data_IF_814191324672
#
_entry.id   IF_814191324672
#
_cell.length_a   1.000
_cell.length_b   1.000
_cell.length_c   1.000
_cell.angle_alpha   90.00
_cell.angle_beta   90.00
_cell.angle_gamma   90.00
#
_symmetry.space_group_name_H-M   'P 1'
#
loop_
_entity.id
_entity.type
_entity.pdbx_description
1 polymer ?
#
# COMPACT_ATOMS: atom_id res chain seq x y z
N UNK A 1 -6.71 3.54 47.75
CA UNK A 1 -5.62 2.79 46.75
C UNK A 1 -5.26 3.14 45.41
N UNK A 2 -4.19 3.78 45.70
CA UNK A 2 -3.24 4.65 44.66
C UNK A 2 -2.31 3.87 43.69
N UNK A 3 -2.11 3.23 43.16
CA UNK A 3 -1.33 2.06 42.20
C UNK A 3 -0.59 3.10 41.58
N UNK A 4 0.59 3.20 42.02
CA UNK A 4 1.64 3.73 41.33
C UNK A 4 2.74 3.18 40.27
N UNK A 5 1.94 3.11 39.02
CA UNK A 5 3.10 2.24 37.98
C UNK A 5 4.50 2.83 37.77
N UNK A 6 5.09 2.04 38.33
CA UNK A 6 6.57 2.44 38.06
C UNK A 6 7.23 1.89 36.60
N UNK A 7 7.50 3.41 35.95
CA UNK A 7 8.19 3.54 34.75
C UNK A 7 8.96 3.16 34.65
N UNK A 8 9.15 1.60 34.02
CA UNK A 8 10.83 1.90 33.61
C UNK A 8 11.47 2.69 32.75
N UNK A 9 12.27 3.19 33.66
CA UNK A 9 12.81 4.60 32.39
C UNK A 9 13.16 2.99 31.58
N UNK A 10 13.64 3.47 30.10
CA UNK A 10 14.18 2.80 29.12
C UNK A 10 15.58 3.37 28.57
N UNK A 11 16.70 2.20 28.74
CA UNK A 11 18.12 3.15 28.92
C UNK A 11 18.40 3.61 27.28
N UNK A 12 17.39 4.08 26.57
CA UNK A 12 17.39 4.52 24.95
C UNK A 12 16.93 6.07 25.57
N UNK A 13 18.06 7.20 25.17
CA UNK A 13 17.35 8.17 24.97
C UNK A 13 16.64 8.49 23.80
N UNK A 14 15.55 8.59 23.43
CA UNK A 14 14.20 8.87 22.38
C UNK A 14 14.70 9.75 22.21
N UNK A 15 15.05 11.50 22.41
CA UNK A 15 15.89 12.37 21.92
C UNK A 15 16.80 12.16 20.78
N UNK A 16 17.76 11.00 20.99
CA UNK A 16 18.69 10.83 19.94
C UNK A 16 18.16 9.75 19.27
N UNK A 17 17.77 10.57 17.88
CA UNK A 17 18.03 9.41 16.61
C UNK A 17 19.02 8.84 16.25
N UNK A 18 18.83 8.08 16.84
CA UNK A 18 20.41 6.83 15.59
C UNK A 18 19.69 6.45 14.47
N UNK A 19 20.03 7.49 13.43
CA UNK A 19 19.63 7.50 12.46
C UNK A 19 19.92 6.21 11.67
N UNK A 20 18.70 5.37 11.76
CA UNK A 20 19.02 3.70 10.99
C UNK A 20 19.46 3.86 9.89
N UNK A 21 19.75 4.95 8.55
CA UNK A 21 20.04 5.32 7.00
C UNK A 21 21.04 6.26 7.35
N UNK A 22 21.98 6.73 8.41
CA UNK A 22 23.23 7.25 8.37
C UNK A 22 24.72 6.77 8.30
N UNK A 23 25.20 6.79 7.23
CA UNK A 23 26.28 6.02 7.41
C UNK A 23 27.27 6.84 8.54
N UNK A 24 27.21 7.49 8.90
CA UNK A 24 28.23 8.53 9.53
C UNK A 24 27.87 9.47 10.84
N UNK A 25 28.60 9.22 11.81
CA UNK A 25 28.00 10.34 13.46
C UNK A 25 28.53 11.22 13.06
N UNK A 26 28.74 12.49 13.94
CA UNK A 26 29.48 13.73 14.16
C UNK A 26 30.44 13.05 14.61
N UNK A 27 30.68 11.95 15.46
CA UNK A 27 32.27 11.81 16.07
C UNK A 27 32.93 11.10 14.61
N UNK A 28 32.47 10.31 13.82
CA UNK A 28 33.28 9.71 12.17
C UNK A 28 33.69 10.03 11.01
N UNK A 29 32.60 11.71 11.12
CA UNK A 29 32.29 12.32 9.58
C UNK A 29 33.65 12.73 9.41
N UNK A 30 34.78 13.42 10.28
CA UNK A 30 35.86 13.82 9.80
C UNK A 30 37.19 12.43 8.63
N UNK A 31 36.85 11.12 9.36
CA UNK A 31 37.44 10.67 8.39
C UNK A 31 36.51 9.91 7.50
N UNK A 32 35.29 9.55 7.17
CA UNK A 32 34.74 8.82 6.58
C UNK A 32 34.01 9.45 5.44
N UNK A 33 33.99 10.55 5.48
CA UNK A 33 33.47 11.98 4.12
C UNK A 33 34.50 11.87 3.31
N UNK A 34 36.10 12.38 3.79
CA UNK A 34 36.95 12.11 2.38
C UNK A 34 36.89 10.53 2.00
N UNK A 35 36.71 9.65 2.69
CA UNK A 35 36.60 8.33 1.98
C UNK A 35 35.93 7.63 1.02
N UNK A 36 34.12 8.67 1.49
CA UNK A 36 33.30 8.17 0.30
C UNK A 36 33.98 9.59 -1.09
N UNK A 37 34.45 10.63 -0.56
CA UNK A 37 34.51 11.93 -1.87
C UNK A 37 35.92 11.14 -2.85
N UNK A 38 36.80 10.92 -2.41
CA UNK A 38 37.61 9.90 -3.05
C UNK A 38 37.51 8.63 -3.75
N UNK A 39 36.24 8.08 -3.78
CA UNK A 39 35.57 7.17 -4.43
C UNK A 39 35.75 5.57 -3.38
N UNK A 40 35.82 5.61 -1.51
CA UNK A 40 35.59 5.05 -1.47
C UNK A 40 34.50 4.58 -0.69
N UNK A 41 34.40 3.61 -0.05
CA UNK A 41 33.13 3.38 0.73
C UNK A 41 31.83 2.20 -0.23
N UNK A 42 31.12 1.20 0.13
CA UNK A 42 29.95 0.76 -0.17
C UNK A 42 28.83 1.27 -0.25
N UNK A 43 28.41 1.55 -1.55
CA UNK A 43 27.41 2.17 -2.56
C UNK A 43 25.80 0.85 -1.76
N UNK A 44 25.02 0.85 -1.38
CA UNK A 44 23.69 0.24 -1.43
C UNK A 44 22.18 0.61 -1.75
N UNK A 45 21.89 0.10 -2.39
CA UNK A 45 20.04 0.26 -2.81
C UNK A 45 18.87 0.11 -1.66
N UNK A 46 18.00 0.88 -1.51
CA UNK A 46 16.97 1.06 -0.68
C UNK A 46 15.64 0.98 -1.98
N UNK A 47 14.80 0.29 -1.31
CA UNK A 47 13.83 -0.16 -2.22
C UNK A 47 12.77 1.20 -1.40
N UNK A 48 11.98 2.06 -2.91
CA UNK A 48 11.74 2.83 -2.86
C UNK A 48 9.96 2.69 -3.01
N UNK A 49 8.74 3.16 -2.32
CA UNK A 49 7.37 2.57 -2.77
C UNK A 49 6.64 3.96 -3.55
N UNK A 50 6.01 3.55 -4.73
CA UNK A 50 5.88 4.47 -5.66
C UNK A 50 3.89 4.44 -5.34
N UNK A 51 3.43 5.80 -5.49
CA UNK A 51 2.38 5.91 -5.19
C UNK A 51 1.74 6.76 -6.36
N UNK A 52 0.45 6.88 -6.86
CA UNK A 52 -0.08 6.93 -8.02
C UNK A 52 -1.49 7.53 -7.70
N UNK A 53 -1.96 8.28 -7.12
CA UNK A 53 -3.45 8.98 -6.86
C UNK A 53 -4.33 9.37 -8.19
N UNK A 54 -5.20 8.78 -8.54
CA UNK A 54 -6.12 8.75 -9.52
C UNK A 54 -7.71 9.79 -9.03
N UNK A 55 -7.78 10.88 -9.47
CA UNK A 55 -8.86 11.60 -9.07
C UNK A 55 -9.76 11.66 -10.37
N UNK A 56 -10.98 12.33 -10.44
CA UNK A 56 -11.81 12.49 -11.16
C UNK A 56 -11.47 13.26 -12.52
N UNK A 57 -10.36 14.34 -12.59
CA UNK A 57 -9.62 14.86 -14.04
C UNK A 57 -7.96 14.68 -13.90
N UNK A 58 -7.51 14.10 -12.66
CA UNK A 58 -6.03 14.63 -12.97
C UNK A 58 -5.46 12.75 -12.17
N UNK A 59 -4.21 12.42 -12.59
CA UNK A 59 -3.41 11.91 -12.04
C UNK A 59 -2.32 12.35 -11.67
N UNK A 60 -1.87 11.99 -9.84
CA UNK A 60 -1.08 12.49 -9.80
C UNK A 60 0.14 11.57 -8.80
N UNK A 61 0.98 11.37 -9.51
CA UNK A 61 2.43 10.31 -8.95
C UNK A 61 2.90 11.24 -7.79
N UNK A 62 3.01 10.26 -6.75
CA UNK A 62 3.72 11.26 -5.25
C UNK A 62 5.16 10.74 -5.79
N UNK A 63 6.12 12.05 -4.79
CA UNK A 63 7.51 11.47 -4.80
C UNK A 63 7.63 9.97 -4.19
N UNK A 64 8.54 9.68 -4.43
CA UNK A 64 9.03 8.08 -4.32
C UNK A 64 9.13 8.06 -2.66
N UNK A 65 8.71 7.03 -1.90
CA UNK A 65 8.38 7.20 -0.27
C UNK A 65 9.43 5.72 0.43
N UNK A 66 10.57 6.64 1.25
CA UNK A 66 11.29 5.76 1.86
C UNK A 66 10.62 5.02 2.62
N UNK A 67 10.25 5.05 3.64
CA UNK A 67 9.71 4.40 4.94
C UNK A 67 8.49 3.97 4.78
N UNK A 68 7.59 4.64 4.40
CA UNK A 68 6.15 4.27 4.90
C UNK A 68 5.01 5.60 4.92
N UNK A 69 3.81 4.91 4.45
CA UNK A 69 2.73 6.04 4.08
C UNK A 69 1.41 5.20 5.13
N UNK A 70 0.53 6.56 4.97
CA UNK A 70 -0.47 5.89 6.16
C UNK A 70 -1.18 6.68 5.47
N UNK A 71 -2.76 6.32 5.17
CA UNK A 71 -4.02 6.03 4.07
C UNK A 71 -5.05 6.71 5.37
N UNK A 72 -5.60 7.68 5.98
CA UNK A 72 -6.34 7.16 6.76
C UNK A 72 -7.28 8.96 6.41
N UNK A 73 -8.57 8.96 7.42
CA UNK A 73 -9.31 10.13 7.46
C UNK A 73 -8.54 11.07 8.19
N UNK A 74 -8.36 11.98 8.04
CA UNK A 74 -7.73 13.00 8.65
C UNK A 74 -8.17 13.13 10.19
N UNK A 75 -9.53 13.21 10.34
CA UNK A 75 -10.34 13.34 11.80
C UNK A 75 -9.99 11.96 12.13
N UNK A 76 -9.37 11.83 13.34
CA UNK A 76 -9.14 10.29 14.49
C UNK A 76 -10.54 10.12 15.04
N UNK A 77 -11.81 10.87 14.93
CA UNK A 77 -12.86 10.82 15.15
C UNK A 77 -13.84 9.91 13.94
N UNK A 78 -13.16 10.02 12.75
CA UNK A 78 -14.07 9.36 11.56
C UNK A 78 -13.37 8.20 10.99
N UNK A 79 -14.19 7.17 10.65
CA UNK A 79 -13.81 6.54 9.94
C UNK A 79 -13.53 6.01 8.29
N UNK A 80 -12.16 5.88 8.06
CA UNK A 80 -11.94 5.71 6.67
C UNK A 80 -12.40 4.14 6.59
N UNK A 81 -12.97 4.50 4.83
CA UNK A 81 -13.72 3.69 4.31
C UNK A 81 -13.02 3.74 2.75
N UNK A 82 -12.91 2.47 2.44
CA UNK A 82 -12.08 2.00 0.90
C UNK A 82 -12.31 0.65 0.68
N UNK A 83 -12.36 0.31 -0.62
CA UNK A 83 -11.95 -0.85 -1.10
C UNK A 83 -10.43 -0.95 -1.20
N UNK A 84 -10.57 -2.46 -1.16
CA UNK A 84 -8.81 -2.56 -1.49
C UNK A 84 -8.85 -3.77 -2.82
N UNK A 85 -7.86 -4.20 -3.40
CA UNK A 85 -8.02 -5.10 -3.96
C UNK A 85 -5.97 -5.07 -4.59
N UNK A 86 -6.43 -6.03 -5.79
CA UNK A 86 -5.39 -6.03 -6.75
C UNK A 86 -5.15 -5.63 -8.33
N UNK A 87 -4.02 -4.86 -8.90
CA UNK A 87 -4.46 -4.69 -10.51
C UNK A 87 -3.68 -6.09 -10.65
N UNK A 88 -4.35 -6.21 -11.75
CA UNK A 88 -3.84 -6.89 -12.99
C UNK A 88 -4.00 -6.30 -14.77
N UNK A 89 -3.24 -6.11 -15.25
CA UNK A 89 -2.94 -5.59 -16.86
C UNK A 89 -4.11 -6.31 -17.10
N UNK A 90 -5.22 -5.56 -17.94
CA UNK A 90 -6.36 -5.98 -18.45
C UNK A 90 -5.65 -6.25 -20.00
N UNK A 91 -5.28 -7.57 -20.32
CA UNK A 91 -5.05 -8.29 -21.58
C UNK A 91 -6.40 -7.22 -22.86
N UNK A 92 -5.66 -6.31 -23.69
CA UNK A 92 -6.17 -5.78 -24.48
C UNK A 92 -6.63 -7.17 -25.46
N UNK A 93 -8.22 -7.94 -24.84
CA UNK A 93 -8.90 -8.34 -25.87
C UNK A 93 -9.65 -7.77 -26.92
N UNK A 94 -8.71 -7.37 -27.67
CA UNK A 94 -9.29 -6.38 -29.35
C UNK A 94 -8.20 -7.18 -30.13
N UNK A 95 -8.73 -8.10 -30.57
CA UNK A 95 -8.83 -9.37 -31.74
C UNK A 95 -8.78 -10.92 -31.71
N UNK A 96 -9.29 -11.37 -30.39
CA UNK A 96 -9.59 -12.77 -30.71
C UNK A 96 -10.93 -13.42 -30.52
N UNK A 97 -11.94 -12.08 -30.12
CA UNK A 97 -13.62 -12.75 -29.50
C UNK A 97 -14.27 -12.62 -31.16
N UNK A 98 -13.74 -11.26 -32.36
CA UNK A 98 -14.36 -11.81 -33.52
C UNK A 98 -15.02 -12.70 -34.66
N UNK A 99 -13.96 -13.71 -34.20
CA UNK A 99 -14.14 -15.27 -34.76
C UNK A 99 -14.61 -16.64 -34.16
N UNK A 100 -15.66 -17.14 -34.07
CA UNK A 100 -16.02 -18.35 -33.67
C UNK A 100 -16.52 -17.98 -31.96
N UNK A 101 -17.49 -17.97 -32.03
CA UNK A 101 -18.87 -19.74 -32.41
C UNK A 101 -20.34 -19.40 -32.75
N UNK A 102 -21.03 -19.85 -32.94
CA UNK A 102 -22.59 -19.73 -32.64
C UNK A 102 -22.54 -21.28 -31.83
N UNK A 103 -23.25 -21.54 -31.36
CA UNK A 103 -23.82 -22.85 -30.40
C UNK A 103 -24.51 -22.73 -29.39
N UNK A 104 -25.67 -22.93 -29.28
CA UNK A 104 -26.13 -23.64 -28.38
C UNK A 104 -26.36 -23.26 -26.65
N UNK A 105 -28.15 -22.70 -26.56
CA UNK A 105 -28.40 -22.53 -25.11
C UNK A 105 -28.94 -23.74 -24.20
N UNK A 106 -28.47 -24.41 -24.13
CA UNK A 106 -28.47 -25.09 -22.72
C UNK A 106 -27.78 -25.99 -21.96
N UNK A 107 -27.80 -25.01 -20.31
CA UNK A 107 -27.50 -25.50 -18.93
C UNK A 107 -27.38 -24.38 -18.49
N UNK A 108 -28.72 -23.52 -17.61
CA UNK A 108 -28.62 -22.81 -16.73
C UNK A 108 -29.65 -23.37 -15.24
N UNK A 109 -29.10 -23.04 -14.28
CA UNK A 109 -30.03 -23.76 -13.29
C UNK A 109 -31.24 -22.34 -13.14
N UNK A 110 -31.79 -22.91 -12.09
CA UNK A 110 -33.17 -21.88 -11.60
C UNK A 110 -32.72 -20.94 -11.01
N UNK A 111 -31.72 -21.03 -10.46
CA UNK A 111 -31.10 -19.87 -9.82
C UNK A 111 -29.92 -19.01 -10.16
N UNK A 112 -29.87 -18.96 -11.89
CA UNK A 112 -29.18 -18.48 -13.11
C UNK A 112 -30.13 -17.67 -13.73
N UNK A 113 -31.54 -17.88 -13.79
CA UNK A 113 -32.83 -17.68 -14.48
C UNK A 113 -33.70 -16.36 -13.09
N UNK A 114 -33.32 -16.85 -12.12
CA UNK A 114 -33.55 -15.59 -10.95
C UNK A 114 -32.70 -14.45 -10.90
N UNK A 115 -31.39 -14.48 -10.89
CA UNK A 115 -30.60 -13.55 -10.71
C UNK A 115 -30.71 -12.78 -12.07
N UNK A 116 -30.96 -13.44 -13.46
CA UNK A 116 -31.37 -12.86 -14.51
C UNK A 116 -32.79 -11.77 -14.74
N UNK A 117 -33.87 -12.20 -13.83
CA UNK A 117 -35.32 -11.39 -13.98
C UNK A 117 -35.24 -10.25 -13.10
N UNK A 118 -34.16 -10.03 -11.63
CA UNK A 118 -34.20 -8.91 -11.30
C UNK A 118 -33.51 -7.85 -11.80
N UNK A 119 -32.68 -7.52 -12.86
CA UNK A 119 -31.81 -6.34 -12.99
C UNK A 119 -32.32 -6.06 -13.83
N UNK A 120 -32.65 -4.72 -13.91
CA UNK A 120 -33.04 -3.33 -14.58
C UNK A 120 -32.23 -3.32 -16.15
N UNK A 121 -32.68 -2.99 -17.16
CA UNK A 121 -32.28 -2.55 -18.59
C UNK A 121 -31.34 -1.68 -18.61
N UNK A 122 -30.49 -2.00 -18.77
CA UNK A 122 -29.36 -1.05 -19.56
C UNK A 122 -28.10 -0.46 -19.14
N UNK A 123 -27.21 -1.63 -18.56
CA UNK A 123 -24.94 -1.03 -18.80
C UNK A 123 -24.98 -2.48 -18.76
N UNK A 124 -24.49 -3.31 -20.01
CA UNK A 124 -23.66 -5.12 -20.40
C UNK A 124 -22.96 -5.02 -19.47
N UNK A 125 -22.91 -5.43 -18.41
CA UNK A 125 -21.68 -5.94 -16.99
C UNK A 125 -21.22 -7.00 -18.43
N UNK A 126 -19.72 -6.49 -18.84
CA UNK A 126 -18.19 -7.51 -19.21
C UNK A 126 -18.67 -8.37 -17.91
N UNK A 127 -18.07 -9.58 -17.87
CA UNK A 127 -17.59 -10.85 -17.35
C UNK A 127 -16.57 -10.19 -16.30
N UNK A 128 -15.98 -9.39 -16.34
CA UNK A 128 -14.87 -8.94 -15.77
C UNK A 128 -15.26 -7.53 -14.89
N UNK A 129 -14.26 -7.10 -13.90
CA UNK A 129 -14.55 -6.58 -13.04
C UNK A 129 -15.04 -5.00 -13.45
N UNK A 130 -14.65 -4.34 -12.15
CA UNK A 130 -14.47 -2.56 -12.76
C UNK A 130 -13.06 -2.55 -13.46
N UNK A 131 -13.33 -2.38 -14.27
CA UNK A 131 -11.70 -1.84 -15.23
C UNK A 131 -11.59 -0.43 -14.66
N UNK A 132 -10.13 -0.47 -14.36
CA UNK A 132 -9.46 1.21 -13.86
C UNK A 132 -8.56 1.39 -14.85
N UNK A 133 -7.81 2.60 -15.17
CA UNK A 133 -7.08 2.73 -15.84
C UNK A 133 -5.91 3.56 -15.16
N UNK A 134 -4.78 3.71 -14.90
CA UNK A 134 -3.71 4.10 -14.75
C UNK A 134 -2.48 4.52 -15.73
N UNK A 135 -2.37 5.80 -16.01
CA UNK A 135 -1.36 6.35 -17.24
C UNK A 135 -2.01 5.69 -18.19
N UNK A 136 -3.29 5.77 -18.76
CA UNK A 136 -4.09 4.87 -19.89
C UNK A 136 -4.07 3.56 -19.77
N UNK A 137 -3.01 2.83 -19.15
CA UNK A 137 -3.45 1.49 -19.09
C UNK A 137 -4.35 1.01 -18.56
N UNK A 138 -4.73 -0.27 -19.13
CA UNK A 138 -6.46 -0.50 -18.31
C UNK A 138 -5.91 -1.59 -17.51
N UNK A 139 -6.66 -2.18 -16.02
CA UNK A 139 -6.37 -2.90 -15.41
C UNK A 139 -7.70 -3.72 -14.49
N UNK A 140 -7.64 -4.48 -14.87
CA UNK A 140 -8.72 -5.50 -13.79
C UNK A 140 -8.44 -5.58 -12.32
N UNK A 141 -9.37 -5.19 -11.81
CA UNK A 141 -9.30 -5.33 -9.93
C UNK A 141 -9.55 -6.99 -9.47
N UNK A 142 -8.72 -7.65 -8.67
CA UNK A 142 -9.08 -8.78 -8.17
C UNK A 142 -8.98 -8.54 -6.86
N UNK A 143 -9.65 -9.58 -6.33
CA UNK A 143 -9.50 -10.26 -4.94
C UNK A 143 -10.05 -9.11 -3.56
N UNK A 144 -11.03 -8.14 -4.22
CA UNK A 144 -11.55 -6.92 -3.70
C UNK A 144 -12.00 -7.02 -2.49
N UNK A 145 -11.93 -6.14 -1.38
CA UNK A 145 -11.86 -6.22 -0.06
C UNK A 145 -12.93 -5.24 0.39
N UNK A 146 -13.91 -4.65 0.85
CA UNK A 146 -14.33 -3.53 1.39
C UNK A 146 -13.79 -3.23 2.85
N UNK A 147 -13.35 -2.06 2.83
CA UNK A 147 -12.56 -2.28 4.33
C UNK A 147 -13.13 -0.74 5.37
N UNK A 148 -13.44 -0.63 6.58
CA UNK A 148 -13.86 -0.12 7.63
C UNK A 148 -12.63 0.31 9.10
N UNK A 149 -12.14 1.29 9.05
CA UNK A 149 -10.77 0.90 9.71
C UNK A 149 -9.96 2.20 10.04
N UNK A 150 -9.58 2.65 11.14
CA UNK A 150 -8.91 3.88 11.44
C UNK A 150 -7.93 4.05 10.54
N UNK A 151 -7.40 3.17 9.56
CA UNK A 151 -6.51 3.72 8.15
C UNK A 151 -5.54 2.88 8.08
N UNK A 152 -4.79 2.63 7.07
CA UNK A 152 -4.04 1.66 6.53
C UNK A 152 -2.83 2.47 6.12
N UNK A 153 -1.38 1.27 6.96
CA UNK A 153 -0.19 1.45 7.06
C UNK A 153 -0.15 0.83 5.21
N UNK A 154 1.18 1.45 4.64
CA UNK A 154 2.16 0.38 3.68
C UNK A 154 3.36 1.26 4.19
N UNK A 155 4.60 0.46 4.27
CA UNK A 155 6.06 0.63 4.15
C UNK A 155 6.91 -0.07 3.51
N UNK A 156 7.66 0.28 3.10
CA UNK A 156 9.10 -0.56 2.62
C UNK A 156 9.43 -1.85 3.33
N UNK A 157 10.75 -2.39 3.41
CA UNK A 157 11.61 -2.74 3.99
C UNK A 157 12.30 -2.21 4.96
N UNK A 158 12.74 -0.38 4.56
CA UNK A 158 13.44 0.32 5.46
C UNK A 158 12.46 0.98 6.45
N UNK A 159 11.01 0.74 6.24
CA UNK A 159 10.23 1.55 7.32
C UNK A 159 9.48 0.53 8.07
N UNK A 160 9.84 -0.95 7.86
CA UNK A 160 9.17 -2.03 8.50
C UNK A 160 9.27 -2.25 10.03
N UNK A 161 10.43 -1.60 10.32
CA UNK A 161 10.95 -1.38 11.94
C UNK A 161 10.76 -0.42 12.38
N UNK A 162 10.09 0.92 11.90
CA UNK A 162 9.43 2.32 12.60
C UNK A 162 7.84 2.10 12.71
N UNK A 163 7.12 2.85 12.35
CA UNK A 163 5.80 2.76 12.45
C UNK A 163 4.84 1.71 12.01
N UNK A 164 5.36 0.86 11.01
CA UNK A 164 4.74 -0.27 11.03
C UNK A 164 5.14 -1.21 12.35
N UNK A 165 6.18 -1.62 12.65
CA UNK A 165 6.67 -2.46 13.67
C UNK A 165 5.66 -2.07 14.53
N UNK A 166 5.25 -1.02 15.41
CA UNK A 166 4.39 -0.37 16.28
C UNK A 166 3.04 -0.44 16.06
N UNK A 167 2.44 -0.58 14.50
CA UNK A 167 1.13 -0.74 14.42
C UNK A 167 0.93 -2.36 14.71
N UNK A 168 1.94 -3.42 14.61
CA UNK A 168 2.02 -4.67 14.43
C UNK A 168 2.45 -5.45 13.38
N UNK A 169 2.84 -4.61 12.58
CA UNK A 169 3.54 -5.27 11.16
C UNK A 169 5.04 -6.07 11.36
N UNK A 170 5.39 -6.57 10.91
CA UNK A 170 6.85 -7.62 10.27
C UNK A 170 7.86 -6.86 10.10
N UNK A 171 8.95 -6.85 10.55
CA UNK A 171 10.24 -6.70 10.63
C UNK A 171 10.07 -7.12 9.13
N UNK A 172 11.19 -6.58 8.05
CA UNK A 172 11.84 -6.69 6.67
C UNK A 172 13.30 -7.10 6.65
N UNK A 173 13.39 -7.72 5.64
CA UNK A 173 14.83 -7.61 5.55
C UNK A 173 15.42 -6.42 4.55
N UNK A 174 16.19 -5.86 4.92
CA UNK A 174 16.80 -4.33 4.63
C UNK A 174 17.22 -4.18 2.95
N UNK A 175 17.09 -5.24 2.28
CA UNK A 175 17.28 -5.57 0.64
C UNK A 175 16.17 -6.48 0.06
N UNK A 176 14.89 -6.50 0.86
CA UNK A 176 13.46 -7.11 -0.10
C UNK A 176 13.61 -5.65 -0.88
N UNK A 177 12.66 -6.19 -1.59
CA UNK A 177 11.93 -5.30 -2.61
C UNK A 177 10.60 -5.10 -2.35
N UNK A 178 9.93 -6.08 -1.77
CA UNK A 178 8.50 -6.00 -1.12
C UNK A 178 7.92 -5.05 -0.08
N UNK A 179 6.91 -5.01 -0.74
CA UNK A 179 6.16 -3.87 0.64
C UNK A 179 5.50 -4.79 1.37
N UNK A 180 5.01 -4.13 2.53
CA UNK A 180 4.23 -4.83 3.58
C UNK A 180 3.00 -3.67 3.71
N UNK A 181 1.48 -4.38 3.86
CA UNK A 181 0.30 -3.52 4.30
C UNK A 181 -0.26 -3.64 5.20
N UNK A 182 -0.51 -3.08 6.16
CA UNK A 182 -1.52 -3.34 7.75
C UNK A 182 -2.61 -2.23 7.52
N UNK A 183 -3.77 -3.14 7.81
CA UNK A 183 -5.04 -2.10 7.76
C UNK A 183 -5.45 -2.16 9.62
N UNK A 184 -5.72 -1.08 9.94
CA UNK A 184 -5.54 -1.07 11.59
C UNK A 184 -7.06 -1.40 11.92
N UNK A 185 -7.28 -1.37 13.11
CA UNK A 185 -8.55 -1.08 13.68
C UNK A 185 -9.62 -2.01 12.75
N UNK A 186 -9.40 -3.24 11.84
CA UNK A 186 -10.82 -3.47 10.85
C UNK A 186 -11.67 -3.73 11.55
N UNK A 187 -13.32 -2.69 11.40
CA UNK A 187 -14.20 -2.95 11.74
C UNK A 187 -15.19 -4.27 11.07
N UNK A 188 -14.98 -5.29 11.44
CA UNK A 188 -15.10 -6.93 10.92
C UNK A 188 -16.45 -7.23 11.85
N UNK A 189 -18.08 -6.49 11.80
CA UNK A 189 -18.91 -6.36 12.63
C UNK A 189 -19.80 -7.64 11.52
N UNK A 190 -20.16 -8.57 12.12
CA UNK A 190 -21.21 -9.82 11.11
C UNK A 190 -20.98 -10.49 10.05
N UNK A 191 -19.89 -10.20 9.59
CA UNK A 191 -19.21 -10.85 8.15
C UNK A 191 -19.43 -12.66 8.16
N UNK A 192 -19.99 -13.36 7.78
CA UNK A 192 -19.80 -14.76 8.40
C UNK A 192 -18.56 -15.73 7.99
N UNK A 193 -17.39 -14.98 7.28
CA UNK A 193 -16.29 -15.26 6.80
C UNK A 193 -15.37 -14.65 7.83
N UNK A 194 -15.49 -14.09 9.13
CA UNK A 194 -14.55 -12.98 9.95
C UNK A 194 -13.50 -13.49 10.31
N UNK A 195 -13.00 -14.98 9.89
CA UNK A 195 -11.69 -14.98 10.36
C UNK A 195 -10.69 -15.13 8.94
N UNK A 196 -10.98 -15.46 7.56
CA UNK A 196 -10.45 -14.91 6.29
C UNK A 196 -10.61 -13.89 5.95
N UNK A 197 -11.69 -13.00 6.62
CA UNK A 197 -10.53 -11.56 6.32
C UNK A 197 -9.82 -11.16 7.54
N UNK A 198 -10.13 -11.36 8.24
CA UNK A 198 -9.08 -11.13 9.62
C UNK A 198 -7.13 -11.61 9.41
N UNK A 199 -7.59 -12.67 8.41
CA UNK A 199 -6.03 -13.17 7.83
C UNK A 199 -5.47 -12.17 6.69
N UNK A 200 -6.45 -11.09 6.36
CA UNK A 200 -6.61 -10.25 5.52
C UNK A 200 -6.09 -8.65 5.84
N UNK A 201 -5.81 -8.39 6.85
CA UNK A 201 -5.62 -7.60 7.41
C UNK A 201 -4.22 -7.04 7.45
N UNK A 202 -3.28 -7.72 6.40
CA UNK A 202 -1.84 -7.07 6.89
C UNK A 202 -1.39 -8.76 5.71
N UNK A 203 -0.58 -7.93 5.45
CA UNK A 203 0.43 -8.57 4.08
C UNK A 203 1.62 -8.10 3.42
N UNK A 204 1.82 -9.22 2.65
CA UNK A 204 3.06 -8.70 2.00
C UNK A 204 2.98 -8.17 0.14
N UNK A 205 3.15 -7.48 0.14
CA UNK A 205 3.25 -7.31 -1.15
C UNK A 205 4.31 -7.59 -2.33
N UNK A 206 4.37 -8.51 -2.83
CA UNK A 206 5.43 -8.69 -4.08
C UNK A 206 5.86 -7.98 -4.81
N UNK A 207 7.43 -7.95 -5.79
CA UNK A 207 7.71 -6.69 -6.53
C UNK A 207 6.68 -6.37 -7.72
N UNK A 208 6.26 -7.44 -8.51
CA UNK A 208 5.40 -7.07 -9.58
C UNK A 208 4.25 -6.93 -9.33
N UNK A 209 3.63 -6.96 -8.27
CA UNK A 209 1.99 -6.60 -7.77
C UNK A 209 1.88 -5.40 -7.61
N UNK A 210 0.75 -4.57 -7.75
CA UNK A 210 0.19 -3.52 -7.75
C UNK A 210 -1.00 -3.61 -6.94
N UNK A 211 -1.22 -2.60 -5.58
CA UNK A 211 -2.12 -2.76 -4.88
C UNK A 211 -3.09 -1.27 -4.91
N UNK A 212 -4.26 -2.03 -4.97
CA UNK A 212 -5.32 -0.80 -5.21
C UNK A 212 -6.24 -0.52 -3.97
N UNK A 213 -6.77 0.95 -4.46
CA UNK A 213 -7.44 0.85 -3.17
C UNK A 213 -8.60 1.68 -4.00
N UNK A 214 -9.67 2.03 -3.78
CA UNK A 214 -10.59 3.39 -4.09
C UNK A 214 -11.41 3.52 -2.72
N UNK A 215 -11.18 5.21 -2.46
CA UNK A 215 -11.53 5.80 -1.68
C UNK A 215 -13.26 6.42 -1.45
N UNK A 216 -14.09 5.61 -0.28
CA UNK A 216 -15.17 5.53 -0.26
C UNK A 216 -15.51 6.57 0.56
N UNK A 217 -14.54 7.57 1.41
CA UNK A 217 -14.87 8.58 2.88
C UNK A 217 -15.12 9.55 1.61
N UNK A 218 -16.23 10.82 2.23
CA UNK A 218 -15.72 11.93 1.74
C UNK A 218 -14.48 12.89 1.98
N UNK A 219 -13.71 12.67 2.95
CA UNK A 219 -12.38 13.31 3.15
C UNK A 219 -11.20 11.93 3.47
N UNK A 220 -10.46 12.54 2.84
CA UNK A 220 -8.97 10.94 3.76
C UNK A 220 -7.75 11.99 3.00
N UNK A 221 -6.44 11.73 3.66
CA UNK A 221 -5.44 11.61 3.37
C UNK A 221 -4.49 11.05 3.84
N UNK A 222 -3.35 11.17 2.34
CA UNK A 222 -2.30 10.09 2.49
C UNK A 222 -1.18 11.49 3.47
N UNK A 223 -0.96 9.92 4.36
CA UNK A 223 0.88 10.93 4.93
C UNK A 223 1.75 10.49 4.35
N UNK A 224 2.78 10.69 4.14
CA UNK A 224 4.17 10.35 3.20
C UNK A 224 5.16 10.40 4.49
N UNK A 225 5.89 9.77 4.70
CA UNK A 225 7.29 9.79 5.78
C UNK A 225 7.35 10.54 7.05
N UNK A 226 6.26 10.25 7.04
CA UNK A 226 5.72 11.55 8.63
C UNK A 226 4.43 12.15 8.05
N UNK A 227 4.46 13.20 9.08
CA UNK A 227 3.43 14.56 9.02
C UNK A 227 3.61 15.53 8.23
N UNK A 228 4.41 15.93 7.37
CA UNK A 228 4.91 17.29 6.39
C UNK A 228 4.49 16.85 5.02
N UNK A 229 4.74 15.45 4.70
CA UNK A 229 3.99 15.40 2.93
C UNK A 229 3.00 14.86 2.78
N UNK A 230 1.86 15.29 2.29
CA UNK A 230 0.47 15.10 2.44
C UNK A 230 0.09 14.99 0.90
N UNK A 231 -1.34 14.40 0.87
CA UNK A 231 -2.14 14.97 0.06
C UNK A 231 -3.13 14.21 -0.06
N UNK A 232 -4.42 15.25 0.08
CA UNK A 232 -5.50 14.67 0.48
C UNK A 232 -6.79 14.22 -0.36
N UNK A 233 -7.51 12.85 -0.61
CA UNK A 233 -8.32 12.16 -0.93
C UNK A 233 -9.81 12.19 -0.91
N UNK A 234 -10.67 12.90 -1.77
CA UNK A 234 -12.08 12.66 -1.88
C UNK A 234 -12.57 11.69 -2.30
N UNK A 235 -13.78 11.56 -2.14
CA UNK A 235 -14.57 10.45 -2.66
C UNK A 235 -14.52 9.97 -3.92
N UNK A 236 -14.32 8.50 -4.39
CA UNK A 236 -14.34 8.49 -5.58
C UNK A 236 -12.77 8.08 -6.16
N UNK A 237 -11.91 8.90 -5.27
CA UNK A 237 -10.31 8.63 -5.51
C UNK A 237 -9.51 7.19 -5.84
N UNK A 238 -9.12 7.25 -7.04
CA UNK A 238 -8.38 5.31 -6.93
C UNK A 238 -6.57 6.04 -6.32
N UNK A 239 -6.16 4.56 -6.02
CA UNK A 239 -4.71 4.79 -5.31
C UNK A 239 -4.06 3.51 -5.99
N UNK A 240 -3.24 4.00 -6.73
CA UNK A 240 -2.31 2.87 -7.08
C UNK A 240 -0.70 2.63 -6.35
N UNK A 241 -0.16 1.45 -5.55
CA UNK A 241 1.17 1.31 -4.70
C UNK A 241 1.51 0.47 -5.39
N UNK A 242 2.89 0.08 -5.81
CA UNK A 242 4.00 -0.71 -6.06
C UNK A 242 5.29 -0.37 -5.86
N UNK A 243 6.66 -1.37 -5.99
CA UNK A 243 7.60 -1.04 -5.33
C UNK A 243 8.30 -0.44 -6.60
N UNK A 244 7.90 0.16 -7.90
CA UNK A 244 8.62 0.31 -8.82
C UNK A 244 9.48 1.83 -8.93
N UNK A 245 9.42 2.19 -8.09
CA UNK A 245 9.82 3.12 -7.60
C UNK A 245 11.20 3.48 -7.98
N UNK A 246 11.99 4.69 -8.19
CA UNK A 246 13.93 4.47 -8.16
C UNK A 246 13.92 4.57 -7.17
N UNK A 247 14.82 3.44 -7.15
CA UNK A 247 15.64 2.84 -5.45
C UNK A 247 16.52 4.02 -4.79
N UNK A 248 16.69 4.09 -3.62
CA UNK A 248 17.53 5.38 -2.95
C UNK A 248 18.93 4.30 -2.87
N UNK A 249 19.62 5.28 -3.43
CA UNK A 249 21.45 4.80 -3.26
C UNK A 249 21.85 5.48 -1.78
N UNK A 250 22.86 4.70 -0.97
CA UNK A 250 23.16 5.41 0.26
C UNK A 250 24.53 4.53 0.43
N UNK A 251 25.57 5.65 1.18
CA UNK A 251 26.45 4.86 1.18
C UNK A 251 26.15 3.96 2.79
N UNK A 252 26.82 2.62 2.78
CA UNK A 252 26.44 1.64 4.24
C UNK A 252 27.84 1.52 5.21
N UNK A 253 27.39 1.48 6.20
CA UNK A 253 28.51 1.42 7.16
C UNK A 253 29.52 -0.30 7.37
N UNK A 254 28.74 -1.38 5.93
CA UNK A 254 28.80 -2.38 6.33
C UNK A 254 30.45 -3.14 6.43
N UNK A 255 30.87 -2.46 5.37
CA UNK A 255 32.67 -2.41 5.74
C UNK A 255 32.87 -0.94 4.76
N UNK A 256 33.88 -0.47 6.43
CA UNK A 256 34.85 -0.05 5.78
C UNK A 256 36.17 -0.07 6.20
N UNK A 257 36.61 -1.53 6.12
CA UNK A 257 37.86 -2.20 6.57
C UNK A 257 38.40 -1.76 4.98
#
# INVERSE_FOLDING_TARGET
>A
CTCYRIVKKKKGDERRSHGALCACTALDMKGRVPQVLFGGGKLSTRTRMNCVVKSTFSETKMVPILNDMLIANPSPAAVSRFRMGWLNKADNVDNKLFRNEVSDSRGLTPADKLASSLSEPGVARTKYGTITRFGGQPYDVRNSLNVWSSGMWVCTSTGSTAAMAAAGGQPMDLHSNKLQYLIREHMIENAPNKNEIKDLDNGMLEEDQHLHLRWNSQKGRIFIDGSHLVHNLELGDEILIDSKAPPLALYSDAKWD
#
